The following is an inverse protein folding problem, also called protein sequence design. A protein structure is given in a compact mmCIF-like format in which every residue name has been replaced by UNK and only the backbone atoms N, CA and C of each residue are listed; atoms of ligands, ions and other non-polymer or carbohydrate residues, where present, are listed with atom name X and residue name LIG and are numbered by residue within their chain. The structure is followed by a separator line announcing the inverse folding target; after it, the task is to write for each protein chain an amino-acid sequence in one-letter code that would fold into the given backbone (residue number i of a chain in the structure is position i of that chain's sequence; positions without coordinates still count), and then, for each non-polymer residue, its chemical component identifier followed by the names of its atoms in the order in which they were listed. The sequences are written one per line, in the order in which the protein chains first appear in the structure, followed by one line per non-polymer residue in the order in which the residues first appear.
data_IF_638480358329
#
_entry.id   IF_638480358329
#
_cell.length_a   1.000
_cell.length_b   1.000
_cell.length_c   1.000
_cell.angle_alpha   90.00
_cell.angle_beta   90.00
_cell.angle_gamma   90.00
#
_symmetry.space_group_name_H-M   'P 1'
#
loop_
_entity.id
_entity.type
_entity.pdbx_description
1 polymer ?
#
# COMPACT_ATOMS: atom_id res chain seq x y z
N UNK A 1 31.98 -10.79 15.20
CA UNK A 1 30.51 -11.09 16.04
C UNK A 1 30.04 -11.37 14.46
N UNK A 2 30.15 -12.98 14.71
CA UNK A 2 29.63 -13.72 13.47
C UNK A 2 28.24 -13.36 13.08
N UNK A 3 27.62 -13.23 12.43
CA UNK A 3 26.50 -12.55 11.78
C UNK A 3 25.75 -14.24 11.39
N UNK A 4 25.05 -14.58 12.60
CA UNK A 4 23.92 -15.15 12.93
C UNK A 4 23.02 -15.31 12.17
N UNK A 5 23.19 -16.84 11.27
CA UNK A 5 22.28 -17.04 10.33
C UNK A 5 20.73 -17.24 10.41
N UNK A 6 19.76 -15.92 10.13
CA UNK A 6 18.69 -15.65 11.03
C UNK A 6 17.60 -16.59 10.00
N UNK A 7 16.97 -17.44 10.77
CA UNK A 7 16.60 -18.84 10.05
C UNK A 7 15.68 -18.45 9.05
N UNK A 8 16.00 -19.75 7.81
CA UNK A 8 15.61 -19.62 6.51
C UNK A 8 13.50 -19.68 6.75
N UNK A 9 12.93 -19.17 7.64
CA UNK A 9 11.24 -18.98 7.54
C UNK A 9 10.87 -18.16 6.96
N UNK A 10 9.68 -19.10 5.93
CA UNK A 10 9.39 -18.33 4.66
C UNK A 10 8.68 -16.81 5.50
N UNK A 11 8.22 -15.50 5.27
CA UNK A 11 7.75 -14.21 5.55
C UNK A 11 7.88 -13.50 4.11
N UNK A 12 6.86 -12.71 4.68
CA UNK A 12 6.53 -11.55 3.89
C UNK A 12 7.71 -10.21 3.96
N UNK A 13 8.35 -9.51 3.17
CA UNK A 13 9.18 -8.32 3.02
C UNK A 13 8.83 -7.52 2.61
N UNK A 14 8.87 -5.90 2.76
CA UNK A 14 9.08 -4.60 2.24
C UNK A 14 8.63 -4.61 1.19
N UNK A 15 10.33 -5.70 0.26
CA UNK A 15 10.45 -6.04 -0.63
C UNK A 15 9.45 -6.70 -1.56
N UNK A 16 8.60 -7.71 -1.36
CA UNK A 16 8.38 -8.70 -1.52
C UNK A 16 6.64 -7.65 -1.98
N UNK A 17 6.14 -6.80 -0.71
CA UNK A 17 5.28 -6.29 -1.63
C UNK A 17 5.30 -5.22 -2.40
N UNK A 18 6.37 -4.26 -2.10
CA UNK A 18 6.63 -3.38 -3.72
C UNK A 18 6.68 -3.98 -5.11
N UNK A 19 7.12 -5.18 -4.52
CA UNK A 19 7.58 -6.08 -5.63
C UNK A 19 6.21 -6.57 -6.74
N UNK A 20 5.17 -6.79 -5.66
CA UNK A 20 3.82 -7.34 -6.01
C UNK A 20 2.82 -6.10 -6.90
N UNK A 21 3.32 -4.63 -6.69
CA UNK A 21 2.35 -3.93 -7.13
C UNK A 21 3.24 -3.70 -8.60
N UNK A 22 2.33 -3.59 -9.45
CA UNK A 22 2.78 -3.33 -10.88
C UNK A 22 1.63 -2.25 -11.52
N UNK A 23 0.72 -1.79 -11.28
CA UNK A 23 0.22 -0.37 -12.00
C UNK A 23 -0.78 0.29 -9.91
N UNK A 24 -0.53 1.69 -10.17
CA UNK A 24 -0.86 2.43 -9.57
C UNK A 24 -1.69 3.80 -9.96
N UNK A 25 -3.01 3.61 -9.28
CA UNK A 25 -3.86 4.71 -10.00
C UNK A 25 -4.03 5.33 -8.83
N UNK A 26 -4.37 6.87 -8.38
CA UNK A 26 -4.61 7.91 -7.92
C UNK A 26 -6.25 8.33 -8.11
N UNK A 27 -6.83 8.04 -7.26
CA UNK A 27 -8.50 8.21 -6.99
C UNK A 27 -8.46 9.87 -6.23
N UNK A 28 -8.32 11.03 -6.64
CA UNK A 28 -8.54 12.36 -6.08
C UNK A 28 -10.13 12.48 -5.84
N UNK A 29 -10.70 13.00 -4.94
CA UNK A 29 -11.67 13.26 -4.70
C UNK A 29 -11.91 14.85 -3.79
N UNK A 30 -12.71 15.73 -3.92
CA UNK A 30 -13.06 16.84 -3.23
C UNK A 30 -14.18 17.25 -2.75
N UNK A 31 -14.30 16.94 -1.46
CA UNK A 31 -15.43 16.85 -0.65
C UNK A 31 -16.59 18.03 -0.64
N UNK A 32 -17.32 18.22 -0.67
CA UNK A 32 -18.33 19.51 -0.75
C UNK A 32 -17.74 20.39 0.53
N UNK A 33 -16.80 20.12 1.09
CA UNK A 33 -16.42 21.14 2.20
C UNK A 33 -15.12 21.59 1.82
N UNK A 34 -14.58 21.25 0.74
CA UNK A 34 -13.22 21.64 0.24
C UNK A 34 -11.78 20.79 0.02
N UNK A 35 -12.30 19.93 1.30
CA UNK A 35 -11.28 18.62 1.88
C UNK A 35 -10.73 17.94 0.49
N UNK A 36 -9.37 17.49 0.53
CA UNK A 36 -9.01 16.92 -0.55
C UNK A 36 -8.33 15.75 -0.16
N UNK A 37 -9.13 14.80 -0.75
CA UNK A 37 -8.55 13.18 -0.63
C UNK A 37 -8.06 12.35 -1.64
N UNK A 38 -7.07 11.64 -1.08
CA UNK A 38 -6.52 10.80 -2.53
C UNK A 38 -6.46 9.44 -1.96
N UNK A 39 -6.82 8.58 -3.06
CA UNK A 39 -6.80 7.07 -2.56
C UNK A 39 -5.71 6.32 -3.80
N UNK A 40 -4.86 5.51 -3.42
CA UNK A 40 -4.14 4.71 -4.30
C UNK A 40 -5.27 4.14 -4.80
N UNK A 41 -4.90 3.21 -6.08
CA UNK A 41 -5.39 2.05 -6.18
C UNK A 41 -4.62 1.51 -6.56
N UNK A 42 -3.85 0.12 -5.80
CA UNK A 42 -2.70 -0.77 -6.56
C UNK A 42 -3.14 -2.07 -6.90
N UNK A 43 -3.14 -1.98 -8.38
CA UNK A 43 -3.03 -3.71 -8.65
C UNK A 43 -1.88 -3.97 -8.10
N UNK A 44 -2.34 -5.45 -7.80
CA UNK A 44 -1.24 -6.71 -7.55
C UNK A 44 -0.82 -7.33 -8.95
N UNK A 45 0.24 -8.31 -8.38
CA UNK A 45 0.66 -9.15 -9.76
C UNK A 45 -0.48 -10.20 -10.25
N UNK A 46 -1.33 -10.22 -9.07
CA UNK A 46 -2.28 -11.58 -9.71
C UNK A 46 -3.59 -10.43 -10.37
N UNK A 47 -3.72 -9.60 -10.83
CA UNK A 47 -4.57 -8.68 -11.37
C UNK A 47 -5.50 -8.43 -10.41
N UNK A 48 -5.59 -8.95 -8.58
CA UNK A 48 -6.46 -7.91 -7.57
C UNK A 48 -5.91 -6.96 -7.36
N UNK A 49 -7.14 -5.85 -7.11
CA UNK A 49 -6.76 -4.30 -6.54
C UNK A 49 -7.01 -3.92 -5.41
N UNK A 50 -5.95 -3.30 -4.79
CA UNK A 50 -6.18 -3.04 -3.42
C UNK A 50 -5.93 -1.57 -3.55
N UNK A 51 -7.29 -1.34 -2.41
CA UNK A 51 -7.36 0.12 -1.77
C UNK A 51 -6.92 0.45 -0.70
N UNK A 52 -6.39 1.43 0.16
CA UNK A 52 -5.84 1.84 1.31
C UNK A 52 -6.99 3.21 1.84
N UNK A 53 -6.29 3.58 3.06
CA UNK A 53 -6.90 5.01 3.70
C UNK A 53 -6.49 5.82 2.54
N UNK A 54 -7.67 6.93 2.39
CA UNK A 54 -6.90 8.20 1.97
C UNK A 54 -6.19 9.17 2.65
N UNK A 55 -5.05 9.57 1.54
CA UNK A 55 -4.50 10.85 2.32
C UNK A 55 -5.52 12.22 2.33
N UNK A 56 -5.28 12.50 3.62
CA UNK A 56 -6.09 13.92 3.61
C UNK A 56 -5.95 15.06 4.00
N UNK A 57 -6.24 16.17 2.63
CA UNK A 57 -5.56 17.73 3.45
C UNK A 57 -6.76 18.40 3.71
N UNK A 58 -6.62 19.27 5.04
CA UNK A 58 -8.09 20.07 5.48
C UNK A 58 -8.44 21.23 4.74
N UNK A 59 -7.68 21.57 3.96
CA UNK A 59 -8.23 22.34 2.68
C UNK A 59 -7.49 22.59 1.11
N UNK A 60 -7.75 23.34 0.71
CA UNK A 60 -7.64 23.53 -0.68
C UNK A 60 -6.15 24.25 -1.10
N UNK A 61 -6.05 25.37 0.36
CA UNK A 61 -5.07 25.61 0.46
C UNK A 61 -3.90 25.41 1.26
N UNK A 62 -3.46 23.67 1.63
CA UNK A 62 -2.91 23.73 2.46
C UNK A 62 -2.48 22.26 1.68
N UNK A 63 -3.08 21.85 0.17
CA UNK A 63 -3.05 20.80 -0.28
C UNK A 63 -1.63 20.66 -1.21
N UNK A 64 -0.59 19.83 -0.58
CA UNK A 64 0.25 19.15 -1.94
C UNK A 64 0.00 17.72 -2.19
N UNK A 65 -0.12 17.91 -3.95
CA UNK A 65 -0.84 17.05 -4.23
C UNK A 65 0.72 15.55 -4.14
N UNK A 66 1.79 15.95 -4.61
CA UNK A 66 2.93 14.98 -4.72
C UNK A 66 2.95 14.59 -3.14
N UNK A 67 2.48 15.20 -1.79
CA UNK A 67 2.56 14.64 -0.39
C UNK A 67 1.49 13.64 -0.57
N UNK A 68 0.53 14.17 -0.49
CA UNK A 68 -0.69 13.59 -0.56
C UNK A 68 -0.83 12.10 -1.55
N UNK A 69 -0.55 12.36 -2.66
CA UNK A 69 -0.21 10.98 -3.66
C UNK A 69 0.88 10.04 -2.97
N UNK A 70 1.88 10.03 -2.36
CA UNK A 70 2.85 9.49 -1.32
C UNK A 70 2.20 8.72 -0.60
N UNK A 71 1.41 9.13 0.74
CA UNK A 71 1.04 9.20 1.65
C UNK A 71 -0.35 8.14 1.10
N UNK A 72 -1.51 8.30 0.20
CA UNK A 72 -1.72 7.39 -0.32
C UNK A 72 -1.77 6.12 -0.55
N UNK A 73 -0.45 6.13 -0.98
CA UNK A 73 0.65 5.13 -1.89
C UNK A 73 0.60 4.23 -0.58
N UNK A 74 1.44 4.75 0.39
CA UNK A 74 2.44 4.24 1.85
C UNK A 74 1.10 3.69 2.54
N UNK A 75 -0.38 4.40 2.45
CA UNK A 75 -1.11 4.12 2.97
C UNK A 75 -2.08 2.37 2.51
N UNK A 76 -1.68 2.47 0.88
CA UNK A 76 -1.94 0.92 0.41
C UNK A 76 -1.30 -0.23 0.14
N UNK A 77 0.07 0.19 0.62
CA UNK A 77 0.55 -0.42 0.55
C UNK A 77 0.67 -1.32 1.90
N UNK A 78 1.11 -0.59 3.14
CA UNK A 78 -0.18 -1.26 4.10
C UNK A 78 -0.84 -1.95 4.20
N UNK A 79 -1.98 -1.53 3.37
CA UNK A 79 -3.09 -2.77 3.38
C UNK A 79 -2.89 -4.46 2.45
N UNK A 80 -1.38 -4.23 1.70
CA UNK A 80 -1.30 -5.37 1.28
C UNK A 80 -0.59 -6.68 2.66
N UNK A 81 0.23 -5.79 2.98
CA UNK A 81 0.83 -6.62 4.23
C UNK A 81 -0.45 -7.86 4.59
N UNK A 82 -1.40 -7.36 5.33
CA UNK A 82 -2.05 -8.77 5.89
C UNK A 82 -2.49 -9.58 4.76
N UNK A 83 -2.95 -9.29 3.25
CA UNK A 83 -3.25 -10.18 2.26
C UNK A 83 -2.26 -10.94 1.91
N UNK A 84 -1.06 -10.24 1.72
CA UNK A 84 0.52 -11.01 1.40
C UNK A 84 0.59 -12.00 2.23
N UNK A 85 0.57 -11.61 3.44
CA UNK A 85 0.51 -12.69 4.62
C UNK A 85 -0.69 -13.97 4.61
N UNK A 86 -1.45 -13.50 4.53
CA UNK A 86 -2.82 -14.57 4.49
C UNK A 86 -2.22 -15.49 3.47
N UNK A 87 -1.79 -14.86 2.19
CA UNK A 87 -2.07 -15.63 0.80
C UNK A 87 -0.51 -16.61 0.70
N UNK A 88 0.64 -16.30 1.57
CA UNK A 88 1.73 -17.06 2.43
C UNK A 88 1.51 -18.31 3.04
N UNK A 89 0.62 -17.54 3.77
CA UNK A 89 -0.35 -18.75 5.30
C UNK A 89 -0.72 -19.87 4.57
N UNK A 90 -1.39 -19.78 3.42
CA UNK A 90 -2.27 -20.70 2.27
C UNK A 90 -1.47 -21.68 1.90
N UNK A 91 -0.35 -21.00 1.33
CA UNK A 91 0.55 -22.19 0.58
C UNK A 91 1.18 -22.42 1.57
N UNK A 92 1.56 -22.00 2.73
CA UNK A 92 2.17 -22.87 3.60
C UNK A 92 1.49 -24.40 4.25
N UNK A 93 0.37 -23.86 3.67
CA UNK A 93 -0.88 -25.05 4.48
C UNK A 93 -1.09 -26.36 3.74
N UNK A 94 -0.09 -26.28 2.11
CA UNK A 94 -0.56 -27.72 1.33
C UNK A 94 0.51 -29.00 1.72
#
# INVERSE_FOLDING_TARGET
MTDEALGTAPSVSLADVRANMVNVEIVKHVSKSGQILRWAVIEAQNGFAVTGRPSCAVSAENDNAAKGEKVAIENTENEMWPLMGYALREKLQS
#
